data_IF_265899154481
#
_entry.id   IF_265899154481
#
_cell.length_a   1.000
_cell.length_b   1.000
_cell.length_c   1.000
_cell.angle_alpha   90.00
_cell.angle_beta   90.00
_cell.angle_gamma   90.00
#
_symmetry.space_group_name_H-M   'P 1'
#
loop_
_entity.id
_entity.type
_entity.pdbx_description
1 polymer ?
#
# COMPACT_ATOMS: atom_id res chain seq x y z
N UNK A 1 -19.65 -10.67 -17.06
CA UNK A 1 -18.09 -10.62 -16.47
C UNK A 1 -18.07 -9.95 -15.51
N UNK A 2 -17.66 -10.34 -14.29
CA UNK A 2 -17.44 -9.08 -13.26
C UNK A 2 -15.78 -8.48 -13.70
N UNK A 3 -15.95 -7.28 -13.87
CA UNK A 3 -14.66 -6.27 -14.46
C UNK A 3 -13.97 -6.01 -12.69
N UNK A 4 -12.71 -6.52 -13.06
CA UNK A 4 -11.83 -5.85 -11.88
C UNK A 4 -10.49 -5.75 -12.38
N UNK A 5 -10.31 -4.42 -12.48
CA UNK A 5 -9.03 -4.02 -13.11
C UNK A 5 -7.47 -4.29 -11.99
N UNK A 6 -7.86 -4.88 -11.28
CA UNK A 6 -6.95 -5.59 -10.07
C UNK A 6 -6.83 -6.53 -10.27
N UNK A 7 -7.93 -7.44 -10.74
CA UNK A 7 -7.32 -8.72 -11.42
C UNK A 7 -6.61 -9.05 -12.80
N UNK A 8 -6.95 -7.70 -13.59
CA UNK A 8 -6.14 -7.95 -14.70
C UNK A 8 -4.55 -7.39 -14.95
N UNK A 9 -4.59 -6.41 -13.98
CA UNK A 9 -3.46 -5.73 -14.01
C UNK A 9 -2.66 -5.26 -12.90
N UNK A 10 -3.03 -6.11 -11.73
CA UNK A 10 -2.47 -5.67 -10.54
C UNK A 10 -1.58 -6.90 -9.73
N UNK A 11 -0.54 -6.87 -9.08
CA UNK A 11 0.45 -8.13 -8.37
C UNK A 11 0.31 -6.53 -7.05
N UNK A 12 0.37 -7.52 -5.55
CA UNK A 12 0.17 -6.86 -4.92
C UNK A 12 1.11 -8.09 -3.71
N UNK A 13 2.33 -7.70 -3.37
CA UNK A 13 2.94 -8.37 -2.41
C UNK A 13 2.66 -8.17 -1.12
N UNK A 14 1.88 -8.81 -0.11
CA UNK A 14 1.66 -8.95 1.15
C UNK A 14 2.25 -9.71 2.10
N UNK A 15 3.03 -9.38 3.34
CA UNK A 15 3.30 -10.50 4.28
C UNK A 15 3.84 -11.30 3.77
N UNK A 16 4.34 -11.70 2.83
CA UNK A 16 4.68 -13.48 2.54
C UNK A 16 3.53 -14.31 1.32
N UNK A 17 2.56 -13.14 0.90
CA UNK A 17 1.93 -13.76 0.38
C UNK A 17 1.53 -12.52 -1.06
N UNK A 18 1.15 -13.09 -2.44
CA UNK A 18 0.81 -12.28 -3.35
C UNK A 18 -0.54 -12.27 -3.95
N UNK A 19 -0.97 -11.49 -4.20
CA UNK A 19 -2.77 -11.30 -4.72
C UNK A 19 -2.18 -10.47 -5.44
N UNK A 20 -3.56 -10.03 -6.13
CA UNK A 20 -3.77 -8.89 -7.22
C UNK A 20 -4.42 -8.07 -7.27
N UNK A 21 -4.69 -7.64 -5.68
CA UNK A 21 -5.23 -6.58 -4.68
C UNK A 21 -5.17 -6.48 -3.57
N UNK A 22 -4.54 -4.95 -3.04
CA UNK A 22 -4.76 -4.98 -1.18
C UNK A 22 -6.09 -5.58 -0.26
N UNK A 23 -6.75 -5.64 -0.98
CA UNK A 23 -7.92 -6.61 -0.11
C UNK A 23 -8.57 -7.59 -0.39
N UNK A 24 -7.42 -8.51 -1.52
CA UNK A 24 -7.87 -9.99 -1.53
C UNK A 24 -7.35 -10.39 -0.10
N UNK A 25 -8.10 -11.34 0.44
CA UNK A 25 -7.99 -12.24 1.87
C UNK A 25 -7.22 -13.28 1.13
N UNK A 26 -7.52 -13.95 0.79
CA UNK A 26 -6.55 -15.32 0.17
C UNK A 26 -5.86 -15.09 -0.68
N UNK A 27 -4.70 -15.79 -0.32
CA UNK A 27 -3.21 -16.25 -0.77
C UNK A 27 -3.26 -16.79 -1.99
N UNK A 28 -2.72 -16.04 -2.95
CA UNK A 28 -2.34 -16.53 -4.92
C UNK A 28 -1.27 -17.36 -4.38
N UNK A 29 -0.41 -16.21 -4.53
CA UNK A 29 0.96 -16.95 -4.34
C UNK A 29 1.94 -16.99 -3.27
N UNK A 30 2.42 -17.70 -2.60
CA UNK A 30 3.22 -17.80 -1.70
C UNK A 30 5.16 -17.41 -2.13
N UNK A 31 5.30 -16.60 -1.30
CA UNK A 31 6.67 -15.96 -2.24
C UNK A 31 7.75 -16.58 -1.59
N UNK A 32 7.51 -17.69 -1.07
CA UNK A 32 8.71 -18.58 -0.87
C UNK A 32 8.35 -19.76 -2.08
N UNK A 33 7.33 -19.67 -3.16
CA UNK A 33 7.27 -20.14 -4.35
C UNK A 33 7.77 -19.27 -5.74
N UNK A 34 8.08 -17.97 -5.72
CA UNK A 34 8.49 -17.44 -6.16
C UNK A 34 8.48 -16.08 -5.88
N UNK A 35 9.58 -15.13 -6.43
CA UNK A 35 8.59 -13.29 -6.12
C UNK A 35 9.00 -12.45 -7.45
N UNK A 36 9.25 -13.18 -8.34
CA UNK A 36 9.49 -12.64 -9.78
C UNK A 36 7.67 -12.24 -10.42
N UNK A 37 7.67 -10.98 -10.85
CA UNK A 37 6.83 -10.61 -11.19
C UNK A 37 6.01 -11.38 -12.91
N UNK A 38 6.79 -12.02 -13.63
CA UNK A 38 6.82 -12.29 -15.01
C UNK A 38 6.01 -14.13 -14.35
N UNK A 39 7.13 -14.57 -13.68
CA UNK A 39 6.25 -15.75 -13.36
C UNK A 39 5.01 -15.72 -12.43
N UNK A 40 4.73 -14.57 -11.60
CA UNK A 40 3.21 -15.10 -11.09
C UNK A 40 2.19 -13.82 -11.55
N UNK A 41 2.22 -13.19 -12.65
CA UNK A 41 1.15 -12.31 -13.03
C UNK A 41 0.66 -13.64 -13.91
N UNK A 42 0.84 -14.41 -15.06
CA UNK A 42 0.15 -15.86 -15.28
C UNK A 42 0.27 -17.11 -14.10
N UNK A 43 0.82 -17.20 -12.84
CA UNK A 43 0.41 -17.86 -11.99
C UNK A 43 -0.65 -18.81 -12.09
N UNK A 44 -1.15 -20.19 -11.98
CA UNK A 44 -2.26 -20.79 -12.29
C UNK A 44 -3.34 -19.93 -11.51
N UNK A 45 -3.45 -19.47 -10.14
CA UNK A 45 -4.21 -19.15 -9.26
C UNK A 45 -4.68 -17.87 -9.49
N UNK A 46 -3.68 -16.67 -9.96
CA UNK A 46 -4.21 -15.57 -10.94
C UNK A 46 -5.14 -15.74 -11.81
N UNK A 47 -4.71 -16.96 -13.03
CA UNK A 47 -6.14 -17.26 -13.84
C UNK A 47 -6.87 -17.96 -13.72
N UNK A 48 -7.18 -18.92 -12.88
CA UNK A 48 -8.05 -19.36 -11.63
C UNK A 48 -9.19 -17.97 -11.31
N UNK A 49 -8.61 -16.91 -10.91
CA UNK A 49 -9.29 -15.94 -9.98
C UNK A 49 -9.91 -15.21 -11.27
N UNK A 50 -8.96 -15.45 -12.51
CA UNK A 50 -9.70 -14.25 -13.83
C UNK A 50 -10.82 -14.97 -14.46
N UNK A 51 -10.53 -16.61 -13.98
CA UNK A 51 -11.53 -17.22 -14.51
C UNK A 51 -12.88 -17.54 -14.55
N UNK A 52 -12.95 -17.59 -13.12
CA UNK A 52 -14.11 -17.21 -12.27
C UNK A 52 -14.66 -15.92 -12.15
N UNK A 53 -14.12 -14.90 -12.37
CA UNK A 53 -14.47 -13.49 -12.36
C UNK A 53 -15.31 -12.86 -13.99
N UNK A 54 -14.69 -13.60 -15.02
CA UNK A 54 -14.75 -13.75 -16.39
C UNK A 54 -16.74 -14.80 -16.40
N UNK A 55 -16.43 -15.67 -15.75
CA UNK A 55 -17.39 -16.76 -15.38
C UNK A 55 -18.73 -15.77 -14.17
N UNK A 56 -18.46 -15.07 -14.25
CA UNK A 56 -19.65 -13.76 -13.03
C UNK A 56 -19.85 -14.84 -11.96
N UNK A 57 -18.52 -14.82 -11.59
CA UNK A 57 -18.52 -15.73 -10.19
C UNK A 57 -16.99 -14.82 -9.48
N UNK A 58 -17.76 -14.53 -8.10
CA UNK A 58 -17.08 -14.03 -7.34
C UNK A 58 -15.98 -15.38 -6.45
N UNK A 59 -14.86 -15.05 -6.64
CA UNK A 59 -13.18 -15.76 -6.13
C UNK A 59 -13.55 -15.40 -4.05
N UNK A 60 -13.39 -16.46 -3.73
CA UNK A 60 -12.92 -16.52 -2.64
C UNK A 60 -11.91 -15.28 -2.27
N UNK A 61 -12.05 -14.42 -1.29
CA UNK A 61 -11.13 -14.05 -0.80
C UNK A 61 -11.26 -11.88 -1.64
N UNK A 62 -12.22 -12.35 -2.65
CA UNK A 62 -12.57 -10.87 -2.65
C UNK A 62 -14.64 -10.81 -2.49
N UNK A 63 -14.32 -10.91 -1.13
CA UNK A 63 -15.94 -11.42 -0.38
C UNK A 63 -16.35 -9.52 0.22
N UNK A 64 -14.92 -8.65 0.49
CA UNK A 64 -15.90 -7.45 0.98
C UNK A 64 -15.95 -6.57 -0.21
N UNK A 65 -15.64 -7.14 -1.77
CA UNK A 65 -16.11 -6.56 -3.08
C UNK A 65 -17.76 -6.79 -3.09
N UNK A 66 -17.75 -7.93 -3.27
CA UNK A 66 -18.93 -8.67 -3.29
C UNK A 66 -19.93 -8.27 -1.98
N UNK A 67 -19.62 -8.49 -0.88
CA UNK A 67 -20.60 -7.80 0.12
C UNK A 67 -21.26 -6.78 0.23
N UNK A 68 -20.14 -6.02 -0.24
CA UNK A 68 -20.31 -3.93 -0.07
C UNK A 68 -21.04 -3.96 -1.68
N UNK A 69 -21.12 -4.50 -2.97
CA UNK A 69 -22.11 -4.17 -3.77
C UNK A 69 -23.09 -5.11 -3.93
N UNK A 70 -23.47 -6.14 -2.76
CA UNK A 70 -24.23 -6.75 -2.63
C UNK A 70 -25.32 -5.61 -1.68
N UNK A 71 -25.21 -4.99 -1.31
CA UNK A 71 -25.48 -3.92 0.02
C UNK A 71 -25.93 -2.60 -1.01
N UNK A 72 -25.49 -2.26 -2.10
CA UNK A 72 -25.50 -1.43 -3.12
C UNK A 72 -24.62 -0.33 -2.59
N UNK A 73 -23.61 -0.87 -2.42
CA UNK A 73 -22.34 -0.09 -1.21
C UNK A 73 -21.23 0.15 -3.13
N UNK A 74 -20.60 1.48 -2.65
CA UNK A 74 -19.31 1.25 -3.40
C UNK A 74 -18.04 0.82 -3.49
N UNK A 75 -17.81 -0.59 -4.17
CA UNK A 75 -16.63 -1.48 -3.61
C UNK A 75 -15.37 -0.59 -4.35
N UNK A 76 -14.30 -1.14 -3.39
CA UNK A 76 -12.71 -0.64 -4.38
C UNK A 76 -12.45 -1.10 -5.84
N UNK A 77 -13.35 -1.79 -6.41
CA UNK A 77 -13.25 -2.58 -7.07
C UNK A 77 -13.69 -1.80 -8.67
N UNK A 78 -14.97 -0.90 -8.09
CA UNK A 78 -15.71 -0.31 -8.81
C UNK A 78 -15.26 1.46 -8.38
N UNK A 79 -14.12 1.95 -7.48
CA UNK A 79 -14.09 2.99 -7.09
C UNK A 79 -12.85 3.02 -8.31
N UNK A 80 -11.85 2.06 -8.20
CA UNK A 80 -10.80 2.10 -8.94
C UNK A 80 -10.90 1.72 -10.69
N UNK A 81 -12.15 1.36 -11.04
CA UNK A 81 -12.82 1.59 -12.22
C UNK A 81 -13.64 2.92 -12.56
N UNK A 82 -13.64 3.79 -11.72
CA UNK A 82 -14.02 5.43 -12.00
C UNK A 82 -12.76 6.07 -12.56
N UNK A 83 -13.44 6.56 -13.23
CA UNK A 83 -12.31 7.69 -14.43
C UNK A 83 -11.96 9.01 -13.30
N UNK A 84 -12.70 9.02 -12.54
CA UNK A 84 -12.94 10.11 -11.06
C UNK A 84 -12.34 9.73 -10.09
N UNK A 85 -11.50 8.55 -10.07
CA UNK A 85 -10.48 7.83 -8.88
C UNK A 85 -9.59 8.95 -8.86
N UNK A 86 -9.36 9.11 -7.31
CA UNK A 86 -8.17 10.14 -6.94
C UNK A 86 -6.45 9.79 -7.66
N UNK A 87 -6.81 8.36 -7.63
CA UNK A 87 -5.24 7.86 -8.59
C UNK A 87 -5.23 8.27 -10.17
N UNK A 88 -6.44 8.49 -10.41
CA UNK A 88 -6.35 8.59 -12.17
C UNK A 88 -6.93 10.38 -12.35
N UNK A 89 -7.01 11.06 -10.93
CA UNK A 89 -7.81 12.40 -11.39
C UNK A 89 -6.49 13.04 -12.01
N UNK A 90 -5.22 12.67 -11.19
CA UNK A 90 -3.76 12.95 -11.68
C UNK A 90 -3.15 12.76 -12.85
N UNK A 91 -3.59 11.99 -13.81
CA UNK A 91 -3.73 11.32 -14.91
C UNK A 91 -4.46 11.64 -16.08
N UNK A 92 -3.55 12.30 -17.16
CA UNK A 92 -4.91 11.90 -18.37
C UNK A 92 -4.84 10.59 -18.95
N UNK A 93 -5.92 10.26 -18.30
CA UNK A 93 -6.19 8.03 -18.65
C UNK A 93 -7.37 8.29 -19.73
N UNK A 94 -7.42 9.26 -20.84
CA UNK A 94 -8.45 8.13 -21.60
C UNK A 94 -7.82 6.53 -21.56
N UNK A 95 -8.94 5.70 -21.67
CA UNK A 95 -8.54 4.52 -22.09
C UNK A 95 -8.00 3.09 -21.19
N UNK A 96 -7.55 3.38 -20.27
CA UNK A 96 -6.87 2.14 -19.47
C UNK A 96 -7.89 0.92 -19.31
N UNK A 97 -9.28 1.03 -19.60
CA UNK A 97 -9.92 -0.46 -19.06
C UNK A 97 -10.10 -1.14 -20.41
N UNK A 98 -10.08 -0.39 -21.64
CA UNK A 98 -10.59 -1.13 -23.20
C UNK A 98 -8.83 -1.73 -23.28
N UNK A 99 -8.49 -1.04 -23.31
CA UNK A 99 -6.99 -1.52 -23.70
C UNK A 99 -6.71 -2.79 -22.47
N UNK A 100 -6.52 -2.78 -21.30
CA UNK A 100 -6.54 -4.03 -20.70
C UNK A 100 -7.65 -5.01 -20.78
N UNK A 101 -8.88 -4.78 -20.76
CA UNK A 101 -9.67 -6.22 -21.82
C UNK A 101 -9.28 -6.97 -22.76
N UNK A 102 -8.38 -6.06 -23.60
CA UNK A 102 -7.84 -6.27 -24.97
C UNK A 102 -7.28 -7.37 -25.14
N UNK A 103 -6.20 -7.07 -23.54
CA UNK A 103 -5.01 -7.54 -23.64
C UNK A 103 -5.19 -9.63 -23.10
N UNK A 104 -6.42 -9.52 -22.34
CA UNK A 104 -7.02 -10.93 -21.51
C UNK A 104 -7.45 -12.02 -22.48
N UNK A 105 -6.89 -12.89 -22.27
CA UNK A 105 -7.10 -14.18 -23.63
C UNK A 105 -8.53 -14.92 -22.49
N UNK A 106 -9.41 -15.00 -23.14
CA UNK A 106 -10.78 -15.84 -22.53
C UNK A 106 -10.46 -17.07 -22.44
N UNK A 107 -9.63 -17.80 -22.90
CA UNK A 107 -9.10 -19.44 -23.18
C UNK A 107 -8.30 -19.63 -22.28
N UNK A 108 -7.38 -18.61 -22.09
CA UNK A 108 -5.92 -19.26 -21.46
C UNK A 108 -6.00 -18.72 -20.04
N UNK A 109 -6.90 -17.86 -20.01
CA UNK A 109 -6.97 -16.73 -18.82
C UNK A 109 -5.96 -16.01 -18.37
N UNK A 110 -4.75 -15.84 -19.42
CA UNK A 110 -3.86 -15.05 -19.27
C UNK A 110 -4.41 -13.76 -19.61
N UNK A 111 -2.90 -12.82 -19.06
CA UNK A 111 -2.85 -11.68 -19.23
C UNK A 111 -2.00 -11.42 -20.08
N UNK A 112 -1.52 -10.29 -21.68
CA UNK A 112 -0.15 -10.03 -21.71
C UNK A 112 0.41 -9.18 -20.43
N UNK A 113 2.00 -9.04 -21.03
CA UNK A 113 2.20 -8.15 -19.71
C UNK A 113 2.49 -7.16 -20.04
N UNK A 114 2.22 -6.68 -20.82
CA UNK A 114 1.57 -4.81 -21.61
C UNK A 114 0.65 -4.64 -20.66
N UNK A 115 -0.43 -5.73 -19.79
CA UNK A 115 -1.22 -5.28 -18.95
C UNK A 115 -0.88 -5.48 -18.13
N UNK A 116 -0.15 -5.48 -16.53
CA UNK A 116 0.41 -4.74 -15.49
C UNK A 116 0.59 -3.69 -15.96
N UNK A 117 -0.10 -3.08 -14.79
CA UNK A 117 -0.38 -1.10 -14.54
C UNK A 117 0.26 -1.16 -12.75
N UNK A 118 -0.02 -1.88 -12.05
CA UNK A 118 -0.18 -1.72 -10.61
C UNK A 118 0.58 -2.96 -9.96
N UNK A 119 1.86 -2.20 -9.03
CA UNK A 119 2.20 -3.01 -8.08
C UNK A 119 2.27 -2.24 -6.92
N UNK A 120 1.92 -3.15 -5.74
CA UNK A 120 2.18 -2.72 -4.65
C UNK A 120 3.32 -3.49 -3.71
N UNK A 121 4.51 -2.77 -3.54
CA UNK A 121 5.28 -3.95 -2.85
C UNK A 121 5.27 -3.28 -0.86
N UNK A 122 5.88 -4.48 -0.33
CA UNK A 122 5.95 -3.94 0.98
C UNK A 122 6.84 -5.16 1.31
N UNK A 123 7.76 -4.21 1.53
CA UNK A 123 9.18 -4.81 2.40
C UNK A 123 8.97 -5.99 3.65
N UNK A 124 8.46 -4.81 4.62
CA UNK A 124 8.64 -5.81 5.89
C UNK A 124 7.92 -4.94 6.72
N UNK A 125 7.81 -5.31 8.38
CA UNK A 125 6.87 -4.36 9.45
C UNK A 125 7.83 -3.58 10.02
N UNK A 126 8.80 -3.32 9.23
CA UNK A 126 10.26 -2.74 10.13
C UNK A 126 9.68 -1.27 10.31
N UNK A 127 9.18 -0.95 11.48
CA UNK A 127 8.79 0.66 11.83
C UNK A 127 9.71 1.25 13.30
N UNK A 128 9.92 2.12 13.04
CA UNK A 128 10.70 2.88 14.21
C UNK A 128 8.97 3.53 15.08
N UNK A 129 7.66 3.01 14.96
CA UNK A 129 6.79 3.65 15.93
C UNK A 129 6.18 2.53 16.83
N UNK A 130 5.26 2.66 17.43
CA UNK A 130 4.18 1.87 17.76
C UNK A 130 2.92 2.61 18.12
N UNK A 131 2.47 2.86 16.93
CA UNK A 131 1.00 3.55 17.28
C UNK A 131 0.47 2.96 17.61
N UNK A 132 -1.07 3.93 18.21
CA UNK A 132 -2.25 3.08 18.96
C UNK A 132 -2.99 2.26 17.93
N UNK A 133 -3.16 2.74 16.57
CA UNK A 133 -3.83 1.95 15.95
C UNK A 133 -3.37 0.95 15.02
N UNK A 134 -2.17 0.54 15.21
CA UNK A 134 -1.38 0.03 14.39
C UNK A 134 -1.54 -1.32 15.70
N UNK A 135 -0.90 -2.83 15.29
CA UNK A 135 -0.51 -3.76 15.52
C UNK A 135 1.14 -4.53 15.35
N UNK A 136 1.67 -5.68 16.30
CA UNK A 136 2.56 -6.47 15.72
C UNK A 136 3.04 -7.07 14.61
N UNK A 137 1.54 -7.04 14.28
CA UNK A 137 1.90 -7.89 12.70
C UNK A 137 2.26 -6.76 11.49
N UNK A 138 2.11 -5.20 11.74
CA UNK A 138 2.21 -4.29 11.07
C UNK A 138 3.69 -3.04 11.15
N UNK A 139 3.70 -3.61 12.91
CA UNK A 139 4.83 -2.58 13.26
C UNK A 139 5.35 -3.41 14.05
N UNK A 140 7.00 -3.80 13.82
CA UNK A 140 8.36 -4.11 14.76
C UNK A 140 8.39 -3.43 15.95
N UNK A 141 8.01 -2.33 15.81
CA UNK A 141 7.80 -1.14 17.17
C UNK A 141 6.87 -1.88 18.09
N UNK A 142 5.87 -1.99 17.40
CA UNK A 142 4.94 -3.08 18.92
C UNK A 142 5.67 -4.62 19.32
N UNK A 143 5.77 -5.31 18.52
CA UNK A 143 6.89 -6.21 18.74
C UNK A 143 7.84 -5.93 19.96
N UNK A 144 8.62 -5.32 19.61
CA UNK A 144 10.02 -4.71 20.65
C UNK A 144 9.02 -4.23 22.51
N UNK A 145 8.21 -3.86 21.91
CA UNK A 145 7.01 -3.10 23.43
C UNK A 145 6.57 -4.15 24.06
N UNK A 146 6.17 -5.18 23.28
CA UNK A 146 5.13 -6.25 24.07
C UNK A 146 6.46 -7.58 24.29
N UNK A 147 7.65 -7.41 24.11
CA UNK A 147 8.73 -8.38 24.29
C UNK A 147 8.58 -8.67 25.90
N UNK A 148 8.17 -7.58 26.99
CA UNK A 148 8.01 -7.77 28.67
C UNK A 148 6.83 -8.22 28.38
N UNK A 149 5.62 -8.39 27.96
CA UNK A 149 4.46 -8.66 28.37
C UNK A 149 4.43 -10.34 28.37
N UNK A 150 3.85 -10.78 29.25
CA UNK A 150 3.79 -12.40 29.35
C UNK A 150 2.07 -12.45 29.08
N UNK A 151 1.72 -13.88 28.24
CA UNK A 151 0.90 -14.39 27.12
C UNK A 151 -0.64 -14.38 27.50
N UNK A 152 -0.81 -13.68 28.52
CA UNK A 152 -2.65 -13.84 28.48
C UNK A 152 -2.79 -12.43 27.03
N UNK A 153 -1.95 -12.44 26.59
CA UNK A 153 -2.48 -11.95 25.32
C UNK A 153 -3.24 -12.93 24.13
N UNK A 154 -2.96 -14.35 24.34
CA UNK A 154 -4.38 -15.32 23.47
C UNK A 154 -5.59 -15.24 23.79
N UNK A 155 -5.95 -14.81 25.12
CA UNK A 155 -7.16 -14.74 25.76
C UNK A 155 -7.77 -13.48 24.90
N UNK A 156 -7.10 -12.27 25.56
CA UNK A 156 -7.41 -11.22 24.80
C UNK A 156 -7.39 -10.99 23.34
N UNK A 157 -6.84 -11.61 22.24
CA UNK A 157 -6.75 -11.21 21.05
C UNK A 157 -7.91 -12.37 20.58
N UNK A 158 -8.07 -13.41 21.06
CA UNK A 158 -9.01 -14.49 21.41
C UNK A 158 -10.78 -13.52 21.48
N UNK A 159 -10.55 -12.81 22.15
CA UNK A 159 -12.15 -12.41 22.37
C UNK A 159 -12.00 -11.00 21.44
N UNK A 160 -11.11 -10.40 21.57
CA UNK A 160 -11.56 -9.52 20.39
C UNK A 160 -11.74 -9.94 19.24
N UNK A 161 -10.96 -11.26 18.60
CA UNK A 161 -11.36 -11.60 17.53
C UNK A 161 -12.74 -12.10 17.23
N UNK A 162 -13.56 -12.85 18.44
CA UNK A 162 -14.70 -13.21 18.53
C UNK A 162 -15.75 -12.06 18.65
N UNK A 163 -15.04 -10.96 19.07
CA UNK A 163 -16.51 -9.79 19.18
C UNK A 163 -16.17 -9.11 18.08
N UNK A 164 -15.14 -9.03 17.07
CA UNK A 164 -15.29 -8.34 15.63
C UNK A 164 -14.86 -9.28 14.81
N UNK A 165 -16.07 -10.71 14.92
CA UNK A 165 -16.42 -11.20 13.86
C UNK A 165 -15.14 -11.58 12.98
N UNK A 166 -14.17 -11.21 13.42
CA UNK A 166 -13.09 -11.66 11.97
C UNK A 166 -12.36 -12.53 12.64
N UNK A 167 -12.07 -13.79 11.81
CA UNK A 167 -11.15 -14.87 11.57
C UNK A 167 -9.84 -14.31 10.97
N UNK A 168 -8.94 -13.21 11.83
CA UNK A 168 -7.88 -13.26 11.37
C UNK A 168 -6.92 -14.04 10.64
N UNK A 169 -6.88 -14.65 9.77
CA UNK A 169 -5.96 -15.87 9.37
C UNK A 169 -4.67 -16.00 9.54
N UNK A 170 -4.34 -15.25 10.43
CA UNK A 170 -2.94 -15.02 11.22
C UNK A 170 -2.89 -15.19 12.58
N UNK A 171 -2.86 -16.68 12.31
CA UNK A 171 -2.56 -17.17 13.90
C UNK A 171 -1.41 -16.23 14.58
N UNK A 172 -1.16 -16.34 16.42
CA UNK A 172 -0.24 -15.99 16.73
C UNK A 172 1.21 -16.52 16.54
N UNK A 173 1.19 -17.41 15.94
CA UNK A 173 2.74 -18.55 15.32
C UNK A 173 2.85 -18.09 13.43
N UNK A 174 2.44 -17.46 12.77
CA UNK A 174 2.47 -17.10 11.61
C UNK A 174 3.60 -16.79 11.76
N UNK A 175 4.84 -16.98 11.64
CA UNK A 175 6.67 -16.90 11.23
C UNK A 175 6.57 -16.07 9.84
N UNK A 176 5.60 -16.12 8.82
CA UNK A 176 5.33 -15.73 7.47
C UNK A 176 5.78 -14.29 7.51
N UNK A 177 6.35 -13.49 8.42
CA UNK A 177 6.54 -12.15 8.33
C UNK A 177 7.96 -12.11 6.94
N UNK A 178 6.99 -12.07 5.64
CA UNK A 178 8.09 -12.28 4.90
C UNK A 178 8.98 -10.95 4.74
N UNK A 179 10.41 -10.78 4.93
CA UNK A 179 10.83 -9.72 4.56
C UNK A 179 11.89 -9.78 3.31
N UNK A 180 11.15 -9.13 2.44
CA UNK A 180 12.25 -9.12 1.58
C UNK A 180 13.43 -8.28 1.84
N UNK A 181 14.29 -8.84 1.35
CA UNK A 181 15.69 -8.52 1.72
C UNK A 181 15.91 -7.62 0.26
N UNK A 182 16.93 -6.60 0.30
CA UNK A 182 17.19 -5.42 -0.47
C UNK A 182 17.43 -6.41 -1.79
N UNK A 183 18.11 -7.31 -2.06
CA UNK A 183 18.31 -8.21 -3.09
C UNK A 183 17.10 -8.53 -3.98
N UNK A 184 16.26 -9.11 -2.92
CA UNK A 184 14.86 -9.64 -3.26
C UNK A 184 14.13 -8.54 -3.85
N UNK A 185 13.80 -7.45 -3.52
CA UNK A 185 13.26 -6.20 -4.02
C UNK A 185 13.77 -5.64 -5.52
N UNK A 186 15.37 -5.42 -5.13
CA UNK A 186 15.88 -5.53 -6.68
C UNK A 186 15.64 -5.99 -7.26
N UNK A 187 15.62 -7.62 -7.66
CA UNK A 187 14.99 -8.62 -8.32
C UNK A 187 13.28 -8.85 -8.93
N UNK A 188 12.64 -7.99 -8.21
CA UNK A 188 11.64 -7.67 -8.42
C UNK A 188 11.46 -6.50 -9.60
N UNK A 189 12.16 -5.88 -8.99
CA UNK A 189 12.40 -4.25 -10.02
C UNK A 189 13.33 -4.70 -11.69
N UNK A 190 14.04 -5.40 -11.52
CA UNK A 190 14.51 -5.98 -12.40
C UNK A 190 13.55 -6.82 -13.34
N UNK A 191 12.77 -8.26 -13.06
CA UNK A 191 12.08 -8.36 -13.18
C UNK A 191 11.11 -7.24 -13.94
N UNK A 192 10.50 -6.49 -13.34
CA UNK A 192 9.67 -5.56 -14.21
C UNK A 192 10.05 -4.67 -15.01
N UNK A 193 11.35 -4.21 -14.68
CA UNK A 193 11.98 -3.27 -15.76
C UNK A 193 12.29 -3.94 -17.61
N UNK A 194 12.52 -4.86 -17.07
CA UNK A 194 12.79 -5.87 -18.38
C UNK A 194 11.27 -6.66 -19.17
N UNK A 195 10.39 -6.86 -18.26
CA UNK A 195 9.26 -7.94 -19.23
C UNK A 195 7.64 -7.37 -19.00
N UNK A 196 7.83 -5.82 -18.15
CA UNK A 196 6.49 -5.15 -17.81
C UNK A 196 6.46 -3.54 -18.15
N UNK A 197 6.50 -3.61 -19.68
CA UNK A 197 6.54 -1.97 -20.27
C UNK A 197 6.03 -1.04 -20.35
N UNK A 198 4.70 -1.61 -19.16
CA UNK A 198 3.53 -0.54 -19.34
C UNK A 198 3.15 -0.26 -17.65
N UNK A 199 3.92 -0.53 -16.85
CA UNK A 199 3.33 -0.45 -14.94
C UNK A 199 3.64 1.22 -15.23
N UNK A 200 2.65 1.75 -14.63
CA UNK A 200 2.26 3.20 -14.21
C UNK A 200 1.86 3.42 -13.04
N UNK A 201 1.80 2.81 -11.86
CA UNK A 201 1.31 2.79 -10.80
C UNK A 201 1.99 2.02 -9.69
N UNK A 202 2.89 2.54 -8.86
CA UNK A 202 4.47 1.38 -7.79
C UNK A 202 3.74 2.24 -6.23
N UNK A 203 2.71 1.40 -5.42
CA UNK A 203 2.27 2.11 -4.28
C UNK A 203 3.44 1.04 -3.30
N UNK A 204 3.67 1.73 -2.17
CA UNK A 204 4.36 1.20 -1.70
C UNK A 204 3.99 1.12 0.02
N UNK A 205 3.99 0.14 0.57
CA UNK A 205 3.19 0.21 1.73
C UNK A 205 3.97 -0.70 2.96
N UNK A 206 3.52 -0.61 4.68
CA UNK A 206 4.12 -1.21 5.55
C UNK A 206 5.06 -1.05 6.19
N UNK A 207 5.29 -1.26 7.42
CA UNK A 207 5.74 -0.51 8.25
C UNK A 207 5.91 0.89 8.54
N UNK A 208 7.02 1.17 8.41
CA UNK A 208 7.96 2.77 7.94
C UNK A 208 8.60 2.69 6.71
N UNK A 209 8.63 2.56 5.67
CA UNK A 209 9.32 2.87 4.23
C UNK A 209 10.68 4.00 4.54
N UNK A 210 10.93 5.03 4.94
CA UNK A 210 11.75 6.05 5.47
C UNK A 210 12.75 5.19 6.25
N UNK A 211 12.14 3.81 6.94
CA UNK A 211 13.23 3.76 8.12
C UNK A 211 13.95 2.66 7.58
N UNK A 212 13.35 1.98 6.10
CA UNK A 212 13.96 0.14 5.76
C UNK A 212 14.94 0.97 4.40
N UNK A 213 15.75 0.32 5.08
CA UNK A 213 16.87 0.09 3.75
C UNK A 213 16.88 -0.20 2.42
N UNK A 214 15.63 -0.86 2.28
CA UNK A 214 15.15 -1.54 0.91
C UNK A 214 14.85 -0.08 -0.15
N UNK A 215 14.17 0.71 0.79
CA UNK A 215 13.16 1.83 -0.44
C UNK A 215 14.10 2.22 -1.15
N UNK A 216 15.27 3.36 -0.74
CA UNK A 216 15.96 4.30 -1.45
C UNK A 216 16.56 3.16 -2.72
N UNK A 217 17.15 2.35 -2.45
CA UNK A 217 17.94 1.13 -3.54
C UNK A 217 16.47 1.05 -4.32
N UNK A 218 15.26 0.79 -3.94
CA UNK A 218 14.57 0.18 -4.98
C UNK A 218 14.03 1.16 -5.67
N UNK A 219 13.42 2.68 -5.05
CA UNK A 219 13.47 3.61 -6.47
C UNK A 219 14.48 3.98 -7.31
N UNK A 220 15.90 3.90 -7.11
CA UNK A 220 16.74 4.23 -8.04
C UNK A 220 16.30 3.22 -9.06
N UNK A 221 16.54 2.02 -8.76
CA UNK A 221 16.01 1.08 -9.87
C UNK A 221 14.97 0.51 -10.16
N UNK A 222 14.01 1.40 -10.19
CA UNK A 222 12.84 1.59 -10.69
C UNK A 222 12.86 2.70 -11.62
N UNK A 223 13.52 3.61 -11.71
CA UNK A 223 13.87 5.27 -12.11
C UNK A 223 14.54 4.12 -13.93
N UNK A 224 15.26 3.04 -13.93
CA UNK A 224 15.28 2.74 -14.58
C UNK A 224 14.55 2.11 -16.02
N UNK A 225 13.50 1.93 -15.42
CA UNK A 225 12.43 1.23 -15.93
C UNK A 225 11.89 2.02 -17.36
N UNK A 226 12.13 1.64 -18.51
CA UNK A 226 11.64 2.07 -19.85
C UNK A 226 10.55 2.88 -19.49
N UNK A 227 9.13 3.37 -18.75
CA UNK A 227 8.02 3.56 -18.35
C UNK A 227 8.21 4.85 -16.98
N UNK A 228 9.42 4.99 -16.47
CA UNK A 228 9.75 5.35 -15.45
C UNK A 228 9.07 7.11 -15.68
N UNK A 229 9.31 7.70 -16.64
CA UNK A 229 8.84 9.56 -16.91
C UNK A 229 7.07 9.16 -16.69
N UNK A 230 6.59 7.98 -16.82
CA UNK A 230 4.99 8.19 -16.80
C UNK A 230 4.42 7.30 -15.71
N UNK A 231 5.16 7.48 -14.89
CA UNK A 231 4.91 6.40 -13.30
C UNK A 231 4.66 7.27 -12.07
N UNK A 232 3.60 7.06 -11.74
CA UNK A 232 3.22 7.62 -10.23
C UNK A 232 3.66 6.54 -9.25
N UNK A 233 4.62 7.21 -8.40
CA UNK A 233 4.78 6.36 -7.19
C UNK A 233 3.65 7.33 -5.91
N UNK A 234 3.65 6.37 -5.20
CA UNK A 234 2.79 6.41 -4.07
C UNK A 234 3.50 5.59 -2.93
N UNK A 235 3.53 6.53 -1.55
CA UNK A 235 3.63 5.37 -0.47
C UNK A 235 3.16 6.01 1.06
N UNK A 236 3.17 5.49 2.07
CA UNK A 236 2.52 5.83 3.06
C UNK A 236 3.97 5.80 3.92
N UNK A 237 4.03 7.04 4.79
CA UNK A 237 4.58 7.42 6.08
C UNK A 237 4.43 8.11 7.37
N UNK A 238 5.03 7.66 8.34
CA UNK A 238 4.78 8.32 9.14
C UNK A 238 5.79 9.78 9.54
N UNK A 239 6.50 9.92 8.36
CA UNK A 239 7.38 11.28 7.50
C UNK A 239 8.23 11.73 8.95
N UNK A 240 8.26 10.80 10.24
CA UNK A 240 9.15 10.88 11.47
C UNK A 240 10.26 10.27 11.45
N UNK A 241 10.82 9.42 10.64
CA UNK A 241 12.09 8.81 10.55
C UNK A 241 13.36 9.78 10.48
N UNK A 242 14.71 9.51 11.02
CA UNK A 242 15.90 9.75 10.35
C UNK A 242 15.94 9.70 9.28
N UNK A 243 16.10 10.42 7.91
CA UNK A 243 16.48 10.33 6.48
C UNK A 243 16.64 11.45 5.74
N UNK A 244 17.16 11.63 5.07
CA UNK A 244 17.97 12.26 4.09
C UNK A 244 16.80 12.79 3.20
N UNK A 245 16.78 14.26 3.54
CA UNK A 245 15.55 14.67 2.56
C UNK A 245 15.94 15.05 1.30
N UNK A 246 16.90 15.56 0.90
CA UNK A 246 17.45 15.62 -0.52
C UNK A 246 17.89 14.58 -0.94
N UNK A 247 18.17 12.98 -0.77
CA UNK A 247 18.22 11.74 -1.24
C UNK A 247 16.59 11.90 -1.78
N UNK A 248 15.78 12.12 -0.43
CA UNK A 248 14.32 11.55 -0.99
C UNK A 248 13.61 12.38 -2.38
N UNK A 249 14.29 13.73 -2.33
CA UNK A 249 13.79 14.41 -3.45
C UNK A 249 14.35 14.04 -4.73
N UNK A 250 15.46 13.82 -4.60
CA UNK A 250 16.66 13.49 -6.17
C UNK A 250 15.93 12.24 -6.63
N UNK A 251 15.45 10.88 -5.97
CA UNK A 251 15.16 9.56 -6.21
C UNK A 251 13.31 10.16 -7.25
N UNK A 252 12.70 10.76 -6.23
CA UNK A 252 11.63 10.91 -6.77
C UNK A 252 11.35 11.68 -7.92
N UNK A 253 12.56 12.66 -8.94
CA UNK A 253 12.67 13.57 -9.94
C UNK A 253 12.63 12.62 -10.87
N UNK A 254 12.97 11.27 -11.35
CA UNK A 254 12.58 10.89 -12.51
C UNK A 254 11.27 9.72 -13.04
N UNK A 255 10.40 10.33 -11.95
CA UNK A 255 9.04 9.72 -11.85
C UNK A 255 7.85 11.37 -12.62
N UNK A 256 6.92 10.54 -13.22
CA UNK A 256 5.90 11.59 -14.21
C UNK A 256 5.24 12.18 -12.54
N UNK A 257 4.93 11.68 -11.70
CA UNK A 257 4.13 12.06 -10.41
C UNK A 257 4.73 11.29 -8.64
N UNK A 258 4.60 11.81 -7.76
CA UNK A 258 5.06 11.26 -6.73
C UNK A 258 3.50 11.84 -5.65
N UNK A 259 2.99 11.17 -4.67
CA UNK A 259 2.14 10.90 -3.68
C UNK A 259 2.96 10.70 -2.21
N UNK A 260 3.13 11.33 -1.47
CA UNK A 260 3.55 11.18 0.18
C UNK A 260 2.48 11.24 0.99
N UNK A 261 1.81 10.02 1.26
CA UNK A 261 0.74 10.02 2.07
C UNK A 261 1.38 9.86 3.97
N UNK A 262 1.07 11.01 4.46
CA UNK A 262 1.48 11.11 6.02
C UNK A 262 0.53 10.64 6.74
N UNK A 263 0.95 9.78 7.68
CA UNK A 263 0.02 9.40 8.44
C UNK A 263 0.30 10.12 10.02
N UNK A 264 -0.89 10.80 10.50
CA UNK A 264 -0.80 11.79 11.34
C UNK A 264 -1.61 11.57 12.53
N UNK A 265 -2.82 10.85 12.80
CA UNK A 265 -3.79 10.33 13.49
C UNK A 265 -4.40 11.14 14.30
N UNK A 266 -3.67 12.50 14.90
CA UNK A 266 -3.66 13.27 16.00
C UNK A 266 -3.22 14.64 15.66
N UNK A 267 -3.93 15.47 16.21
CA UNK A 267 -3.34 16.69 16.51
C UNK A 267 -1.75 16.96 17.39
N UNK A 268 -1.51 18.19 17.56
CA UNK A 268 -0.21 18.30 18.13
C UNK A 268 -0.03 17.90 19.69
N UNK A 269 -1.09 18.20 20.69
CA UNK A 269 -1.63 17.98 21.54
C UNK A 269 -1.05 16.56 21.95
N UNK A 270 -2.03 15.61 21.11
CA UNK A 270 -1.72 14.37 21.72
C UNK A 270 -1.20 13.30 20.83
N UNK A 271 -0.24 13.97 19.91
CA UNK A 271 0.36 13.33 18.85
C UNK A 271 1.04 12.28 19.30
N UNK A 272 1.90 12.65 19.78
CA UNK A 272 3.08 11.58 20.42
C UNK A 272 2.66 10.38 21.76
N UNK A 273 1.62 10.39 21.80
CA UNK A 273 0.08 9.36 22.43
C UNK A 273 -0.08 8.95 21.43
N UNK A 274 -0.62 9.29 20.39
CA UNK A 274 -1.32 8.36 19.18
C UNK A 274 -0.35 7.56 18.01
N UNK A 275 1.12 8.53 17.83
CA UNK A 275 1.80 8.09 17.25
C UNK A 275 3.65 7.64 17.96
N UNK A 276 3.10 6.64 18.61
CA UNK A 276 4.47 6.72 19.75
C UNK A 276 5.47 6.26 19.23
N UNK A 277 6.16 6.93 19.41
CA UNK A 277 7.49 6.87 19.41
C UNK A 277 8.41 8.15 18.01
N UNK A 278 7.61 9.20 17.64
CA UNK A 278 7.03 10.48 17.14
C UNK A 278 6.97 11.73 18.09
N UNK A 279 7.26 12.69 17.11
CA UNK A 279 6.76 14.41 17.93
C UNK A 279 6.45 15.02 16.60
N UNK A 280 6.22 15.74 17.02
CA UNK A 280 5.33 17.11 16.12
C UNK A 280 6.04 17.50 15.96
N UNK A 281 7.26 17.95 16.39
CA UNK A 281 8.16 19.00 16.31
C UNK A 281 8.89 18.38 15.12
N UNK A 282 9.26 17.18 14.88
CA UNK A 282 10.27 16.20 14.22
C UNK A 282 9.26 16.54 12.47
N UNK A 283 7.95 15.43 12.99
CA UNK A 283 7.03 15.82 11.85
C UNK A 283 7.30 17.32 10.65
N UNK A 284 6.78 18.53 11.43
CA UNK A 284 6.86 19.34 11.02
C UNK A 284 7.54 20.02 10.01
N UNK A 285 8.75 19.94 11.05
CA UNK A 285 10.52 20.18 10.27
C UNK A 285 10.63 19.43 8.90
N UNK A 286 10.33 18.28 9.07
CA UNK A 286 10.22 17.00 8.00
C UNK A 286 9.69 17.49 6.58
N UNK A 287 8.58 17.98 7.31
CA UNK A 287 7.61 18.38 6.08
C UNK A 287 8.07 19.74 5.72
N UNK A 288 8.64 20.45 6.26
CA UNK A 288 9.18 21.88 5.77
C UNK A 288 10.23 22.43 5.00
N UNK A 289 11.09 21.20 5.65
CA UNK A 289 12.33 20.85 4.48
C UNK A 289 11.78 20.18 3.52
N UNK A 290 11.74 19.39 2.94
CA UNK A 290 10.98 18.62 2.25
C UNK A 290 10.49 19.70 1.04
N UNK A 291 9.40 20.37 1.58
CA UNK A 291 8.44 21.47 0.58
C UNK A 291 9.28 22.17 0.36
N UNK A 292 10.45 23.16 0.90
CA UNK A 292 11.78 24.02 0.37
C UNK A 292 12.20 23.26 -0.70
N UNK A 293 12.06 22.32 -0.96
CA UNK A 293 13.28 21.52 -1.84
C UNK A 293 12.68 20.74 -3.02
N UNK A 294 11.15 20.42 -3.03
CA UNK A 294 10.20 19.58 -3.40
C UNK A 294 9.27 19.92 -3.97
N UNK A 295 8.60 20.48 -4.87
CA UNK A 295 7.63 21.21 -5.74
C UNK A 295 6.71 20.62 -5.93
N UNK A 296 7.10 19.51 -6.56
CA UNK A 296 6.63 18.32 -7.70
C UNK A 296 6.04 17.06 -6.95
N UNK A 297 5.94 16.68 -5.34
CA UNK A 297 5.43 15.79 -4.61
C UNK A 297 4.04 15.87 -3.99
N UNK A 298 3.45 15.52 -4.52
CA UNK A 298 2.03 15.68 -3.73
C UNK A 298 2.02 15.27 -2.56
N UNK A 299 2.02 16.12 -1.41
CA UNK A 299 2.08 15.62 0.47
C UNK A 299 0.05 15.08 0.60
N UNK A 300 -0.15 14.51 1.28
CA UNK A 300 -1.47 14.02 1.73
C UNK A 300 -1.61 13.67 3.37
N UNK A 301 -2.43 14.09 3.96
CA UNK A 301 -2.65 13.99 5.16
C UNK A 301 -3.58 12.71 5.53
N UNK A 302 -3.17 11.01 5.82
CA UNK A 302 -3.81 10.15 6.41
C UNK A 302 -3.95 10.24 8.32
N UNK A 303 -5.34 10.58 8.40
CA UNK A 303 -5.89 10.15 9.43
C UNK A 303 -6.59 8.95 9.63
N UNK A 304 -6.46 8.44 10.80
CA UNK A 304 -7.29 6.91 11.53
C UNK A 304 -8.00 8.02 12.86
N UNK A 305 -9.13 7.97 11.78
CA UNK A 305 -10.38 8.25 13.23
C UNK A 305 -10.36 7.45 13.97
N UNK A 306 -10.40 8.16 15.64
CA UNK A 306 -11.38 6.89 16.84
C UNK A 306 -11.76 8.00 17.63
N UNK A 307 -12.42 7.16 18.60
CA UNK A 307 -13.08 7.62 19.84
C UNK A 307 -12.89 8.95 20.75
N UNK A 308 -11.04 8.06 20.34
CA UNK A 308 -10.49 9.30 21.61
C UNK A 308 -9.63 10.38 21.11
N UNK A 309 -10.12 10.61 19.96
CA UNK A 309 -9.62 11.89 18.87
C UNK A 309 -11.00 13.27 19.18
N UNK A 310 -12.21 12.41 19.76
CA UNK A 310 -13.12 13.27 19.52
C UNK A 310 -13.24 14.33 19.91
N UNK A 311 -12.90 14.35 21.36
CA UNK A 311 -13.02 15.61 22.32
C UNK A 311 -11.63 16.58 22.07
N UNK A 312 -10.79 16.41 21.07
CA UNK A 312 -9.40 17.35 20.53
C UNK A 312 -9.89 17.63 19.17
N UNK A 313 -10.82 17.42 17.98
CA UNK A 313 -11.03 17.61 16.96
C UNK A 313 -10.26 18.93 16.64
N UNK A 314 -10.64 19.65 16.75
CA UNK A 314 -10.70 21.17 17.12
C UNK A 314 -8.64 21.41 16.82
N UNK A 315 -8.34 21.19 17.66
CA UNK A 315 -6.63 21.01 17.71
C UNK A 315 -6.50 20.09 16.52
N UNK A 316 -6.83 18.89 16.63
CA UNK A 316 -6.78 18.25 14.62
C UNK A 316 -6.60 18.51 13.81
N UNK A 317 -7.91 20.10 13.60
CA UNK A 317 -8.17 20.22 12.31
C UNK A 317 -6.99 21.87 12.30
N UNK A 318 -6.58 22.04 13.57
CA UNK A 318 -5.71 23.51 13.43
C UNK A 318 -4.43 23.12 13.45
N UNK A 319 -3.84 21.78 14.17
CA UNK A 319 -3.01 21.13 13.59
C UNK A 319 -2.62 20.64 12.40
N UNK A 320 -3.44 20.19 11.50
CA UNK A 320 -3.21 19.71 10.32
C UNK A 320 -3.14 20.74 9.14
N UNK A 321 -4.17 22.09 9.64
CA UNK A 321 -3.89 23.28 8.64
C UNK A 321 -2.47 23.89 9.43
N UNK A 322 -1.68 23.96 10.26
CA UNK A 322 -0.54 24.35 10.36
C UNK A 322 0.48 23.43 9.62
N UNK A 323 0.74 22.37 8.83
CA UNK A 323 1.47 21.36 8.17
C UNK A 323 0.87 21.72 7.02
N UNK A 324 0.26 22.46 6.31
CA UNK A 324 -0.02 23.58 5.03
C UNK A 324 0.10 21.96 4.07
N UNK A 325 -0.80 21.30 3.90
CA UNK A 325 -0.76 19.61 3.87
C UNK A 325 -1.64 20.00 2.47
N UNK A 326 -3.11 20.63 2.58
CA UNK A 326 -4.18 20.89 2.49
C UNK A 326 -4.21 21.29 0.53
N UNK A 327 -4.26 20.51 -0.19
CA UNK A 327 -4.19 20.85 -1.60
C UNK A 327 -5.38 21.94 -1.64
N UNK A 328 -4.66 23.05 -2.27
CA UNK A 328 -5.93 24.01 -2.32
C UNK A 328 -6.70 23.65 -3.36
N UNK A 329 -8.11 23.92 -2.79
CA UNK A 329 -9.19 23.25 -3.64
C UNK A 329 -9.41 23.33 -5.15
N UNK A 330 -9.05 22.72 -6.01
CA UNK A 330 -8.87 22.75 -7.38
C UNK A 330 -10.60 22.10 -7.91
#
# INVERSE_FOLDING_TARGET
MIDCLYALGGINYKNGVITTCPRQANQLVFANETILPSVIYNHKNFKNLRSMLYKNQWPSGCDTCEDMERDNLKSMRQDFMLKDNWFYKRGERETANDNLISLYNDVTHEVDFRGLRHVELRFSSACNFACLHCSKVYSSGWSKKLQNYEPDEEVVMNDIRQLMGTEHRHGPNDKSEMRLTTEQALEIVEDLNENFPNVEFIDFAGGELLYQKQFFPTLRKLAEHPNAKNMLISFHTNFNADFNVDELSTVLEPFKESCIIISVDAGQKIYSYFRHGGTWETLKKNISDFKKINDFTHIDISCTTSIYQILEIEDVFKSFYELDCFMDGS
#
